data_IF_086039359923
#
_entry.id   IF_086039359923
#
_cell.length_a   1.000
_cell.length_b   1.000
_cell.length_c   1.000
_cell.angle_alpha   90.00
_cell.angle_beta   90.00
_cell.angle_gamma   90.00
#
_symmetry.space_group_name_H-M   'P 1'
#
loop_
_entity.id
_entity.type
_entity.pdbx_description
1 polymer ?
#
# COMPACT_ATOMS: atom_id res chain seq x y z
N UNK A 1 74.88 48.70 43.39
CA UNK A 1 74.69 47.83 42.74
C UNK A 1 73.19 47.45 42.89
N UNK A 2 72.12 48.04 42.48
CA UNK A 2 71.27 46.86 41.48
C UNK A 2 70.41 45.81 42.37
N UNK A 3 69.03 45.43 42.35
CA UNK A 3 67.93 46.37 41.66
C UNK A 3 66.50 45.61 41.80
N UNK A 4 65.70 45.47 42.95
CA UNK A 4 64.34 44.72 43.08
C UNK A 4 63.46 43.49 42.54
N UNK A 5 62.58 43.44 42.61
CA UNK A 5 61.62 42.49 43.16
C UNK A 5 60.59 41.54 42.62
N UNK A 6 59.54 41.20 43.04
CA UNK A 6 58.53 40.45 42.83
C UNK A 6 58.30 38.79 42.30
N UNK A 7 57.22 38.16 42.81
CA UNK A 7 56.12 37.68 42.28
C UNK A 7 55.29 37.14 43.59
N UNK A 8 54.48 38.06 43.11
CA UNK A 8 53.14 37.43 43.45
C UNK A 8 52.07 36.10 43.44
N UNK A 9 52.16 34.83 43.13
CA UNK A 9 51.55 33.84 42.28
C UNK A 9 49.90 33.99 42.66
N UNK A 10 49.33 34.84 41.71
CA UNK A 10 47.89 34.88 41.17
C UNK A 10 47.72 33.80 40.91
N UNK A 11 47.09 32.75 41.64
CA UNK A 11 45.99 31.50 40.42
C UNK A 11 44.40 32.06 40.32
N UNK A 12 44.42 32.50 39.21
CA UNK A 12 43.15 32.71 38.67
C UNK A 12 42.52 31.33 38.00
N UNK A 13 41.40 30.51 38.74
CA UNK A 13 40.46 30.00 38.96
C UNK A 13 39.64 30.73 37.80
N UNK A 14 39.76 29.90 36.44
CA UNK A 14 39.22 30.68 35.32
C UNK A 14 38.01 29.37 35.24
N UNK A 15 36.57 29.29 36.03
CA UNK A 15 35.38 28.79 35.60
C UNK A 15 34.75 28.76 33.93
N UNK A 16 35.36 27.95 33.45
CA UNK A 16 34.92 28.27 32.10
C UNK A 16 33.32 27.39 32.65
N UNK A 17 32.28 28.27 32.48
CA UNK A 17 30.95 27.81 32.21
C UNK A 17 31.04 27.72 30.93
N UNK A 18 30.78 26.11 30.49
CA UNK A 18 30.25 25.80 28.97
C UNK A 18 28.81 25.93 29.20
N UNK A 19 28.45 26.88 28.59
CA UNK A 19 26.91 27.26 28.24
C UNK A 19 26.84 26.38 27.13
N UNK A 20 26.44 24.82 27.62
CA UNK A 20 26.22 24.25 26.00
C UNK A 20 24.89 24.63 25.38
N UNK A 21 24.76 25.07 24.08
CA UNK A 21 23.41 25.39 23.52
C UNK A 21 23.06 24.16 23.38
N UNK A 22 22.35 23.85 24.59
CA UNK A 22 21.20 23.15 24.76
C UNK A 22 20.16 23.07 23.41
N UNK A 23 19.96 21.99 22.53
CA UNK A 23 19.32 22.06 21.09
C UNK A 23 18.30 21.60 21.42
N UNK A 24 16.87 22.59 21.78
CA UNK A 24 15.43 22.33 22.18
C UNK A 24 15.37 20.61 21.24
N UNK A 25 14.89 19.54 21.75
CA UNK A 25 14.44 18.77 20.76
C UNK A 25 13.25 19.13 20.37
N UNK A 26 13.32 19.06 18.78
CA UNK A 26 11.43 19.11 18.17
C UNK A 26 10.95 18.31 18.93
N UNK A 27 9.55 18.65 19.49
CA UNK A 27 8.34 17.69 19.85
C UNK A 27 7.80 17.58 18.82
N UNK A 28 7.16 16.81 18.34
CA UNK A 28 6.31 15.90 17.50
C UNK A 28 4.92 15.08 18.81
N UNK A 29 3.92 16.31 19.04
CA UNK A 29 2.82 15.77 19.15
C UNK A 29 1.13 15.24 18.41
N UNK A 30 0.86 14.24 18.57
CA UNK A 30 0.05 13.88 17.33
C UNK A 30 -1.21 13.45 18.91
N UNK A 31 -2.49 13.69 18.12
CA UNK A 31 -3.30 13.54 18.49
C UNK A 31 -4.88 13.13 17.80
N UNK A 32 -5.82 12.49 17.89
CA UNK A 32 -7.23 12.54 17.08
C UNK A 32 -8.23 12.71 17.85
N UNK A 33 -8.99 13.00 17.04
CA UNK A 33 -10.76 13.71 17.46
C UNK A 33 -11.20 12.39 17.80
N UNK A 34 -12.39 12.18 18.77
CA UNK A 34 -13.50 11.53 19.53
C UNK A 34 -14.45 11.50 17.88
N UNK A 35 -14.64 12.06 17.03
CA UNK A 35 -15.33 11.97 16.34
C UNK A 35 -15.33 10.65 15.19
N UNK A 36 -14.22 10.47 15.19
CA UNK A 36 -13.42 9.48 14.47
C UNK A 36 -13.33 8.20 15.15
N UNK A 37 -13.57 7.90 16.55
CA UNK A 37 -13.98 6.72 17.18
C UNK A 37 -13.86 6.63 19.01
N UNK A 38 -14.70 6.38 19.58
CA UNK A 38 -14.58 6.41 20.95
C UNK A 38 -14.00 4.95 21.60
N UNK A 39 -13.55 4.22 20.37
CA UNK A 39 -12.82 3.04 21.53
C UNK A 39 -11.27 3.39 21.31
N UNK A 40 -10.63 2.81 22.04
CA UNK A 40 -9.05 2.76 21.39
C UNK A 40 -8.07 1.81 20.60
N UNK A 41 -7.59 2.64 19.28
CA UNK A 41 -7.05 1.94 18.39
C UNK A 41 -5.74 1.71 18.61
N UNK A 42 -5.35 0.21 17.85
CA UNK A 42 -4.13 -0.53 17.82
C UNK A 42 -3.49 0.00 16.60
N UNK A 43 -2.53 0.07 15.96
CA UNK A 43 -1.78 0.41 14.81
C UNK A 43 -0.27 0.44 14.60
N UNK A 44 -0.01 1.58 13.52
CA UNK A 44 1.18 2.13 13.04
C UNK A 44 0.72 3.39 13.44
N UNK A 45 1.11 4.64 14.03
CA UNK A 45 1.83 5.78 13.95
C UNK A 45 2.41 6.49 13.00
N UNK A 46 1.68 6.73 11.45
CA UNK A 46 3.13 7.22 10.90
C UNK A 46 2.68 9.04 10.44
N UNK A 47 4.65 9.70 10.63
CA UNK A 47 4.57 10.93 10.71
C UNK A 47 5.05 11.15 9.11
N UNK A 48 4.30 11.82 7.86
CA UNK A 48 4.51 12.10 6.97
C UNK A 48 4.97 13.28 6.65
N UNK A 49 6.05 13.51 5.68
CA UNK A 49 6.89 15.07 5.80
C UNK A 49 7.39 15.11 4.08
N UNK A 50 6.35 15.93 3.63
CA UNK A 50 6.19 16.28 2.34
C UNK A 50 7.42 17.62 1.63
N UNK A 51 8.28 17.37 1.32
CA UNK A 51 8.90 19.29 0.53
C UNK A 51 8.01 19.31 -0.35
N UNK A 52 7.47 18.81 -1.34
CA UNK A 52 6.17 19.70 -2.41
C UNK A 52 5.32 19.80 -1.51
N UNK A 53 4.97 21.12 -1.12
CA UNK A 53 4.10 21.86 -0.75
C UNK A 53 2.85 22.09 -1.15
N UNK A 54 2.51 21.88 -2.85
CA UNK A 54 1.67 21.43 -3.53
C UNK A 54 0.65 20.13 -3.67
N UNK A 55 1.69 19.07 -2.79
CA UNK A 55 0.94 17.49 -2.77
C UNK A 55 0.59 17.53 -1.61
N UNK A 56 0.06 16.37 -0.80
CA UNK A 56 -0.36 16.02 0.18
C UNK A 56 0.81 14.94 0.61
N UNK A 57 1.24 15.27 1.71
CA UNK A 57 2.66 14.21 2.32
C UNK A 57 2.48 12.90 2.08
N UNK A 58 1.30 12.19 2.59
CA UNK A 58 1.26 10.41 2.43
C UNK A 58 1.58 10.32 0.83
N UNK A 59 1.58 11.35 0.38
CA UNK A 59 1.37 10.21 -1.83
C UNK A 59 3.07 11.12 -2.02
N UNK A 60 4.05 11.33 -0.88
CA UNK A 60 5.48 11.48 -1.40
C UNK A 60 6.02 10.81 -1.00
N UNK A 61 6.00 9.30 0.04
CA UNK A 61 6.55 8.48 0.52
C UNK A 61 7.34 7.61 -1.05
N UNK A 62 8.05 6.94 -1.30
CA UNK A 62 8.39 6.19 -2.21
C UNK A 62 10.02 5.86 -2.21
N UNK A 63 10.45 4.68 -3.26
CA UNK A 63 11.71 4.59 -3.29
C UNK A 63 13.08 5.29 -4.06
N UNK A 64 12.45 6.22 -4.80
CA UNK A 64 13.51 7.89 -5.44
C UNK A 64 14.17 8.40 -4.33
N UNK A 65 15.28 8.98 -4.95
CA UNK A 65 15.76 10.27 -4.42
C UNK A 65 14.90 11.27 -3.83
N UNK A 66 13.86 11.97 -4.52
CA UNK A 66 12.74 12.61 -4.46
C UNK A 66 11.36 11.92 -3.33
N UNK A 67 11.92 10.71 -2.24
CA UNK A 67 11.22 10.61 -1.85
C UNK A 67 10.83 11.60 -0.51
N UNK A 68 9.46 11.92 0.29
CA UNK A 68 9.28 12.70 1.46
C UNK A 68 9.78 11.90 2.57
N UNK A 69 10.06 12.58 3.76
CA UNK A 69 10.34 11.97 5.14
C UNK A 69 9.26 10.64 5.78
N UNK A 70 9.56 9.87 6.27
CA UNK A 70 8.66 9.28 6.79
C UNK A 70 9.28 8.30 8.05
N UNK A 71 8.42 8.67 9.23
CA UNK A 71 8.81 7.60 11.07
C UNK A 71 7.28 7.43 11.12
N UNK A 72 7.79 6.40 12.16
CA UNK A 72 6.43 6.19 12.70
C UNK A 72 6.53 5.18 14.01
N UNK A 73 5.49 5.18 15.39
CA UNK A 73 5.94 3.95 16.41
C UNK A 73 4.78 3.37 15.90
N UNK A 74 4.24 2.18 16.61
CA UNK A 74 3.39 1.23 17.21
C UNK A 74 2.60 2.18 18.52
N UNK A 75 1.21 2.19 18.42
CA UNK A 75 0.38 2.53 19.52
C UNK A 75 -0.52 1.22 19.52
N UNK A 76 -0.96 1.19 21.35
CA UNK A 76 -1.80 0.51 21.47
C UNK A 76 -3.27 0.44 22.17
N UNK A 77 -4.07 0.58 22.05
CA UNK A 77 -5.57 1.37 22.36
C UNK A 77 -5.24 2.86 22.71
N UNK A 78 -4.40 2.94 22.20
CA UNK A 78 -4.59 5.01 21.96
C UNK A 78 -6.08 5.32 22.02
N UNK A 79 -6.26 6.03 22.98
CA UNK A 79 -7.37 7.06 22.82
C UNK A 79 -7.61 8.16 22.69
N UNK A 80 -9.29 8.42 22.42
CA UNK A 80 -9.13 9.93 21.44
C UNK A 80 -8.60 11.26 22.49
N UNK A 81 -8.27 12.04 22.02
CA UNK A 81 -7.51 13.30 22.85
C UNK A 81 -6.28 12.66 23.67
N UNK A 82 -6.20 11.84 23.65
CA UNK A 82 -4.74 11.25 24.30
C UNK A 82 -3.21 11.93 23.34
N UNK A 83 -2.51 12.47 23.79
CA UNK A 83 -1.27 12.73 22.93
C UNK A 83 0.10 11.80 22.76
N UNK A 84 0.48 11.76 21.90
CA UNK A 84 1.40 10.84 21.84
C UNK A 84 2.73 11.55 21.23
N UNK A 85 3.61 11.95 21.70
CA UNK A 85 4.80 12.51 21.63
C UNK A 85 5.86 11.32 21.10
N UNK A 86 6.80 12.00 19.92
CA UNK A 86 8.02 11.22 18.95
C UNK A 86 9.19 11.43 19.76
N UNK A 87 9.62 10.36 19.97
CA UNK A 87 11.63 10.23 20.63
C UNK A 87 12.26 10.77 19.53
N UNK A 88 13.17 11.85 19.53
CA UNK A 88 13.99 12.42 18.24
C UNK A 88 14.66 11.01 18.25
N UNK A 89 15.46 9.98 18.45
CA UNK A 89 16.15 9.05 18.00
C UNK A 89 15.22 7.91 17.34
N UNK A 90 13.69 8.38 16.92
CA UNK A 90 12.58 7.30 16.57
C UNK A 90 13.60 7.22 15.04
N UNK A 91 14.14 6.11 14.06
CA UNK A 91 14.33 6.22 13.14
C UNK A 91 13.32 6.50 12.01
N UNK A 92 13.98 7.50 11.11
CA UNK A 92 13.36 8.49 10.38
C UNK A 92 13.68 7.67 8.75
N UNK A 93 13.05 7.82 8.14
CA UNK A 93 13.47 7.11 6.52
C UNK A 93 13.08 8.42 5.82
N UNK A 94 14.33 9.09 4.61
CA UNK A 94 15.36 8.19 5.08
C UNK A 94 16.73 8.85 5.42
N UNK A 95 16.32 9.52 6.27
CA UNK A 95 17.47 10.87 7.45
C UNK A 95 18.05 9.89 8.10
N UNK A 96 17.72 8.89 8.80
CA UNK A 96 18.65 8.13 9.90
C UNK A 96 17.22 8.52 11.30
N UNK A 97 17.31 9.51 11.77
CA UNK A 97 16.58 9.58 12.93
C UNK A 97 15.36 10.99 12.89
N UNK A 98 14.80 10.98 13.75
CA UNK A 98 13.58 12.18 13.66
C UNK A 98 14.67 13.66 14.31
N UNK A 99 15.33 13.27 14.51
CA UNK A 99 17.04 14.64 15.34
C UNK A 99 17.48 15.00 13.90
N UNK A 100 17.75 14.06 13.04
CA UNK A 100 18.66 14.28 11.73
C UNK A 100 17.77 14.95 10.59
N UNK A 101 16.34 15.31 11.20
CA UNK A 101 15.55 15.99 10.09
C UNK A 101 15.91 17.35 9.32
N UNK A 102 16.00 17.06 8.03
CA UNK A 102 16.92 18.57 8.20
C UNK A 102 16.57 19.74 8.33
N UNK A 103 16.95 21.02 8.26
CA UNK A 103 15.78 22.16 8.37
C UNK A 103 15.59 22.56 6.55
N UNK A 104 14.28 23.28 6.89
CA UNK A 104 13.68 23.05 5.67
C UNK A 104 12.09 23.40 5.69
N UNK A 105 11.39 24.25 4.46
CA UNK A 105 9.74 24.50 4.75
C UNK A 105 9.01 22.65 3.85
N UNK A 106 8.14 22.35 5.48
CA UNK A 106 7.46 21.34 4.86
C UNK A 106 6.63 21.49 4.76
N UNK A 107 5.85 20.34 4.57
CA UNK A 107 4.44 19.92 5.12
C UNK A 107 3.93 18.85 5.10
N UNK A 108 3.80 18.40 6.48
CA UNK A 108 3.00 17.36 8.12
C UNK A 108 1.96 16.90 8.00
N UNK A 109 1.94 15.49 7.91
CA UNK A 109 0.92 14.80 8.28
C UNK A 109 1.02 13.53 9.37
N UNK A 110 -0.10 13.64 9.62
CA UNK A 110 0.11 11.92 10.77
C UNK A 110 -0.95 11.25 9.98
N UNK A 111 -0.80 10.28 9.29
CA UNK A 111 -1.85 8.63 9.38
C UNK A 111 -1.51 7.52 10.52
N UNK A 112 -2.92 7.48 11.02
CA UNK A 112 -2.99 5.85 11.80
C UNK A 112 -3.33 4.68 11.28
N UNK A 113 -2.25 3.84 10.88
CA UNK A 113 -2.82 2.59 9.38
C UNK A 113 -2.89 1.34 10.96
N UNK A 114 -4.94 1.36 11.16
CA UNK A 114 -5.08 0.50 11.79
C UNK A 114 -4.98 -0.73 12.28
N UNK A 115 -4.47 -1.24 12.55
CA UNK A 115 -4.31 -3.07 13.04
C UNK A 115 -5.44 -3.62 13.65
N UNK A 116 -5.97 -4.82 13.22
CA UNK A 116 -7.04 -5.71 13.91
C UNK A 116 -6.04 -6.60 14.39
N UNK A 117 -6.37 -7.18 15.50
CA UNK A 117 -6.47 -8.73 16.36
C UNK A 117 -6.37 -9.77 15.41
N UNK A 118 -5.71 -10.84 14.82
CA UNK A 118 -5.55 -11.92 14.05
C UNK A 118 -5.48 -13.22 15.58
N UNK A 119 -6.07 -14.18 15.19
CA UNK A 119 -6.21 -15.36 15.93
C UNK A 119 -5.79 -16.30 15.15
N UNK A 120 -5.02 -17.07 14.82
CA UNK A 120 -4.04 -17.83 13.45
C UNK A 120 -4.28 -19.35 14.15
N UNK A 121 -5.11 -19.89 13.49
CA UNK A 121 -5.17 -21.13 13.50
C UNK A 121 -3.69 -22.45 14.04
N UNK A 122 -2.74 -21.76 13.92
CA UNK A 122 -1.35 -21.76 14.55
C UNK A 122 -1.00 -21.50 15.88
N UNK A 123 -1.84 -21.04 16.61
CA UNK A 123 -2.09 -20.92 17.78
C UNK A 123 -1.58 -19.80 18.66
N UNK A 124 -0.76 -18.20 17.23
CA UNK A 124 0.08 -17.64 17.35
C UNK A 124 -1.64 -15.86 17.02
N UNK A 125 -1.16 -15.14 17.97
CA UNK A 125 -1.63 -13.92 18.00
C UNK A 125 -1.35 -13.12 17.34
N UNK A 126 -1.27 -12.14 15.80
CA UNK A 126 -0.81 -10.86 15.63
C UNK A 126 -1.26 -9.35 15.36
N UNK A 127 -1.23 -8.66 15.06
CA UNK A 127 -1.82 -7.49 15.37
C UNK A 127 -1.68 -6.54 13.65
N UNK A 128 -2.45 -7.29 12.73
CA UNK A 128 -1.96 -6.62 11.51
C UNK A 128 -2.64 -5.66 10.88
N UNK A 129 -2.48 -4.88 9.59
CA UNK A 129 -3.71 -4.15 9.06
C UNK A 129 -4.54 -5.23 8.35
N UNK A 130 -5.74 -4.59 7.89
CA UNK A 130 -6.77 -5.74 6.95
C UNK A 130 -6.70 -4.94 5.89
N UNK A 131 -6.55 -6.10 4.30
CA UNK A 131 -6.57 -5.12 3.09
C UNK A 131 -8.29 -4.74 3.27
N UNK A 132 -8.58 -3.70 2.75
CA UNK A 132 -9.67 -3.41 2.11
C UNK A 132 -10.07 -3.07 0.75
N UNK A 133 -9.63 -3.68 -0.08
CA UNK A 133 -9.28 -3.54 -1.66
C UNK A 133 -8.28 -2.40 -2.11
N UNK A 134 -7.40 -2.22 -1.38
CA UNK A 134 -6.09 -1.33 -2.24
C UNK A 134 -5.36 -2.12 -2.56
N UNK A 135 -5.10 -3.15 -2.03
CA UNK A 135 -3.57 -4.28 -2.59
C UNK A 135 -2.53 -3.61 -1.33
N UNK A 136 -3.18 -3.35 0.17
CA UNK A 136 -1.38 -3.18 0.83
C UNK A 136 -1.31 -1.53 1.06
N UNK A 137 -1.73 -1.04 -0.21
CA UNK A 137 -1.41 0.30 0.00
C UNK A 137 -2.01 1.43 1.17
N UNK A 138 -1.17 1.15 2.52
CA UNK A 138 -1.29 2.10 3.62
C UNK A 138 -2.16 3.36 3.42
N UNK A 139 -1.67 4.23 2.96
CA UNK A 139 -1.84 5.79 2.20
C UNK A 139 -3.20 6.05 1.96
N UNK A 140 -3.51 4.60 1.18
CA UNK A 140 -4.91 5.07 0.71
C UNK A 140 -6.19 3.51 1.34
N UNK A 141 -5.25 3.44 2.51
CA UNK A 141 -6.22 1.96 3.22
C UNK A 141 -7.38 2.78 3.86
N UNK A 142 -8.63 2.11 2.90
CA UNK A 142 -10.27 2.87 3.72
C UNK A 142 -9.81 2.39 5.33
N UNK A 143 -11.02 3.61 6.71
CA UNK A 143 -11.27 3.53 7.52
C UNK A 143 -9.76 3.87 8.41
N UNK A 144 -8.79 3.47 7.52
CA UNK A 144 -7.19 4.40 8.38
C UNK A 144 -7.17 6.06 8.57
N UNK A 145 -7.24 6.60 9.64
CA UNK A 145 -7.61 7.93 10.29
C UNK A 145 -6.36 8.88 9.92
N UNK A 146 -6.05 10.05 9.28
CA UNK A 146 -5.01 11.17 9.30
C UNK A 146 -5.53 12.35 9.42
N UNK A 147 -4.43 13.12 9.31
CA UNK A 147 -4.57 14.93 9.68
C UNK A 147 -4.56 15.59 8.24
N UNK A 148 -5.06 16.48 8.60
CA UNK A 148 -5.04 17.95 7.04
C UNK A 148 -3.56 17.86 7.20
N UNK A 149 -2.17 18.35 6.11
CA UNK A 149 -1.53 18.81 6.35
C UNK A 149 -1.67 19.69 7.26
N UNK A 150 -0.21 19.93 7.52
CA UNK A 150 0.17 21.33 8.47
C UNK A 150 1.63 22.38 7.91
N UNK A 151 1.60 22.87 7.17
CA UNK A 151 2.76 23.88 6.68
C UNK A 151 3.50 24.53 7.90
N UNK A 152 5.02 24.67 7.48
CA UNK A 152 5.56 25.02 8.62
C UNK A 152 7.55 25.26 8.41
N UNK A 153 7.67 25.94 8.26
CA UNK A 153 9.11 26.30 8.54
C UNK A 153 9.92 25.28 9.51
N UNK A 154 10.80 24.38 9.20
CA UNK A 154 11.68 23.84 10.15
C UNK A 154 12.71 23.61 10.79
N UNK A 155 13.31 24.53 11.49
CA UNK A 155 14.16 24.71 12.70
C UNK A 155 14.48 25.19 13.76
N UNK A 156 15.61 25.75 14.38
CA UNK A 156 15.75 25.66 15.89
C UNK A 156 15.25 26.52 16.71
N UNK A 157 14.42 27.48 15.47
CA UNK A 157 13.53 28.25 16.78
C UNK A 157 11.63 27.67 16.37
N UNK A 158 11.85 26.38 16.15
CA UNK A 158 9.94 26.00 15.39
C UNK A 158 10.06 25.67 17.39
N UNK A 159 8.59 26.05 17.12
CA UNK A 159 7.79 25.60 18.16
C UNK A 159 7.79 23.69 18.28
N UNK A 160 6.54 23.01 18.54
CA UNK A 160 6.43 21.70 18.61
C UNK A 160 5.43 21.51 18.00
N UNK A 161 5.54 20.53 16.97
CA UNK A 161 4.68 20.55 15.89
C UNK A 161 3.32 19.26 15.88
N UNK A 162 2.28 20.06 16.15
CA UNK A 162 1.06 19.44 16.84
C UNK A 162 0.09 19.09 15.71
N UNK A 163 -0.29 17.54 15.27
CA UNK A 163 -0.80 17.00 14.46
C UNK A 163 -2.12 16.51 15.13
N UNK A 164 -3.23 16.60 14.72
CA UNK A 164 -4.38 16.30 15.05
C UNK A 164 -5.37 15.69 13.62
N UNK A 165 -5.50 14.72 13.73
CA UNK A 165 -5.99 13.70 13.33
C UNK A 165 -7.44 13.75 13.16
N UNK A 166 -8.09 14.29 12.14
CA UNK A 166 -9.44 14.61 11.90
C UNK A 166 -10.07 13.96 11.28
N UNK A 167 -9.80 13.50 9.57
CA UNK A 167 -10.08 12.54 8.61
C UNK A 167 -9.70 11.25 8.53
N UNK A 168 -11.26 10.54 8.05
CA UNK A 168 -10.81 8.96 7.70
C UNK A 168 -11.24 8.88 6.04
N UNK A 169 -9.96 7.55 5.80
CA UNK A 169 -9.87 7.09 3.98
C UNK A 169 -11.46 6.84 4.08
N UNK A 170 -12.13 7.20 2.71
CA UNK A 170 -13.00 6.68 2.53
C UNK A 170 -13.22 5.17 2.17
N UNK A 171 -14.31 4.04 2.10
CA UNK A 171 -14.33 2.86 1.02
C UNK A 171 -14.07 2.95 -0.02
N UNK A 172 -13.27 1.79 -1.01
CA UNK A 172 -13.11 2.22 -2.26
C UNK A 172 -14.41 2.21 -3.12
N UNK A 173 -14.54 2.49 -4.07
CA UNK A 173 -15.88 2.33 -4.61
C UNK A 173 -15.21 0.71 -5.71
N UNK A 174 -15.92 0.04 -5.73
CA UNK A 174 -15.79 -1.23 -6.43
C UNK A 174 -15.65 -1.07 -8.02
N UNK A 175 -14.90 -1.60 -9.03
CA UNK A 175 -15.48 -1.47 -10.33
C UNK A 175 -16.20 -2.29 -10.79
N UNK A 176 -17.40 -1.79 -11.73
CA UNK A 176 -18.38 -2.39 -12.16
C UNK A 176 -17.89 -3.52 -12.88
N UNK A 177 -18.98 -4.26 -13.36
CA UNK A 177 -19.11 -5.31 -14.16
C UNK A 177 -19.11 -4.92 -15.76
N UNK A 178 -18.51 -5.09 -16.92
CA UNK A 178 -18.75 -5.17 -18.02
C UNK A 178 -19.17 -6.28 -18.81
N UNK A 179 -19.28 -6.09 -20.06
CA UNK A 179 -20.03 -7.17 -20.82
C UNK A 179 -19.22 -8.13 -20.64
N UNK A 180 -17.38 -8.25 -20.45
CA UNK A 180 -16.74 -9.21 -20.89
C UNK A 180 -15.51 -8.98 -19.53
N UNK A 181 -15.60 -8.07 -18.38
CA UNK A 181 -15.00 -8.33 -17.63
C UNK A 181 -16.10 -8.53 -16.05
N UNK A 182 -15.71 -9.26 -15.25
CA UNK A 182 -16.53 -9.69 -14.12
C UNK A 182 -15.46 -9.71 -13.32
N UNK A 183 -15.88 -9.72 -11.76
CA UNK A 183 -15.41 -9.14 -10.51
C UNK A 183 -16.14 -10.17 -9.43
N UNK A 184 -14.39 -11.41 -9.38
CA UNK A 184 -15.13 -12.38 -8.21
C UNK A 184 -14.60 -12.60 -7.35
N UNK A 185 -15.49 -12.26 -5.89
CA UNK A 185 -15.43 -12.23 -4.77
C UNK A 185 -16.00 -13.28 -3.66
N UNK A 186 -15.21 -14.68 -3.47
CA UNK A 186 -15.54 -15.78 -2.44
C UNK A 186 -15.03 -15.29 -1.23
N UNK A 187 -16.13 -15.93 -0.16
CA UNK A 187 -15.28 -16.37 1.13
C UNK A 187 -14.81 -17.52 1.07
N UNK A 188 -13.63 -17.50 1.61
CA UNK A 188 -12.55 -18.71 1.45
C UNK A 188 -12.72 -19.50 2.74
N UNK A 189 -13.36 -20.64 2.58
CA UNK A 189 -13.49 -21.42 4.24
C UNK A 189 -11.73 -21.88 4.58
N UNK A 190 -11.24 -22.27 3.60
CA UNK A 190 -9.79 -22.29 4.07
C UNK A 190 -8.59 -21.04 4.64
N UNK A 191 -9.21 -20.17 4.68
CA UNK A 191 -8.29 -19.15 4.82
C UNK A 191 -8.71 -18.37 5.83
N UNK A 192 -10.45 -18.68 6.17
CA UNK A 192 -11.43 -18.14 7.24
C UNK A 192 -10.95 -19.20 8.39
N UNK A 193 -11.08 -20.36 8.26
CA UNK A 193 -10.40 -21.00 9.44
C UNK A 193 -8.96 -20.98 9.66
N UNK A 194 -7.87 -20.30 8.86
CA UNK A 194 -6.29 -20.52 9.14
C UNK A 194 -5.77 -18.47 9.97
N UNK A 195 -6.75 -17.54 9.59
CA UNK A 195 -7.01 -16.54 9.82
C UNK A 195 -8.06 -16.20 11.10
N UNK A 196 -8.94 -16.94 11.31
CA UNK A 196 -9.83 -17.05 12.46
C UNK A 196 -10.58 -15.95 12.21
N UNK A 197 -11.26 -15.49 10.94
CA UNK A 197 -11.78 -14.24 10.91
C UNK A 197 -11.81 -14.49 9.39
N UNK A 198 -13.41 -13.91 8.86
CA UNK A 198 -13.54 -14.23 7.36
C UNK A 198 -12.58 -13.23 6.82
N UNK A 199 -12.11 -14.10 5.48
CA UNK A 199 -10.97 -13.96 4.40
C UNK A 199 -12.08 -14.37 3.47
N UNK A 200 -11.42 -13.56 2.22
CA UNK A 200 -11.62 -13.39 0.72
C UNK A 200 -10.88 -13.77 -0.18
N UNK A 201 -11.05 -14.39 -1.35
CA UNK A 201 -10.26 -14.43 -2.50
C UNK A 201 -11.51 -13.83 -3.38
N UNK A 202 -10.27 -13.04 -4.29
CA UNK A 202 -10.85 -12.50 -5.55
C UNK A 202 -10.47 -12.99 -7.21
N UNK A 203 -11.29 -12.08 -8.22
CA UNK A 203 -10.54 -12.68 -9.15
C UNK A 203 -11.18 -11.64 -10.41
N UNK A 204 -10.46 -10.84 -11.29
CA UNK A 204 -10.84 -10.56 -12.57
C UNK A 204 -11.36 -11.16 -13.57
N UNK A 205 -12.47 -11.48 -14.03
CA UNK A 205 -12.68 -12.65 -14.93
C UNK A 205 -12.84 -12.05 -16.49
N UNK A 206 -12.38 -11.78 -17.44
CA UNK A 206 -12.23 -11.78 -18.43
C UNK A 206 -13.42 -12.95 -19.86
N UNK A 207 -14.56 -12.76 -19.41
CA UNK A 207 -14.95 -13.99 -20.34
C UNK A 207 -14.98 -14.17 -21.42
N UNK A 208 -15.26 -15.35 -22.36
CA UNK A 208 -15.43 -15.58 -23.61
C UNK A 208 -16.45 -14.81 -24.26
N UNK A 209 -15.84 -14.36 -25.52
CA UNK A 209 -17.47 -14.06 -26.89
C UNK A 209 -18.08 -14.52 -26.79
N UNK A 210 -19.69 -14.39 -26.85
CA UNK A 210 -20.63 -14.46 -26.79
C UNK A 210 -20.81 -16.07 -25.86
N UNK A 211 -20.12 -15.92 -24.93
CA UNK A 211 -20.87 -16.99 -23.57
C UNK A 211 -22.27 -16.91 -23.26
N UNK A 212 -22.76 -17.95 -23.62
CA UNK A 212 -24.16 -17.76 -23.27
C UNK A 212 -24.16 -18.73 -21.70
N UNK A 213 -24.68 -18.71 -20.48
CA UNK A 213 -25.17 -19.54 -19.68
C UNK A 213 -25.92 -20.47 -19.66
N UNK A 214 -26.62 -20.71 -20.94
CA UNK A 214 -27.49 -22.09 -21.24
C UNK A 214 -26.98 -22.55 -22.29
N UNK A 215 -25.53 -22.45 -22.61
CA UNK A 215 -25.12 -23.34 -23.55
C UNK A 215 -24.14 -23.99 -22.41
N UNK A 216 -24.52 -25.70 -23.27
CA UNK A 216 -23.58 -26.73 -23.14
C UNK A 216 -21.97 -26.31 -23.27
N UNK A 217 -21.55 -25.47 -24.22
CA UNK A 217 -20.11 -25.12 -24.54
C UNK A 217 -19.02 -25.10 -23.02
N UNK A 218 -18.07 -25.54 -23.26
CA UNK A 218 -17.19 -25.57 -22.34
C UNK A 218 -15.73 -24.77 -22.38
N UNK A 219 -15.30 -24.14 -21.42
CA UNK A 219 -13.99 -23.08 -21.90
C UNK A 219 -13.14 -23.34 -20.70
N UNK A 220 -11.61 -23.26 -22.01
CA UNK A 220 -10.26 -23.57 -21.15
C UNK A 220 -10.34 -22.45 -20.39
N UNK A 221 -9.65 -22.80 -19.14
CA UNK A 221 -9.41 -21.44 -18.31
C UNK A 221 -7.66 -20.93 -18.35
N UNK A 222 -7.25 -19.94 -18.73
CA UNK A 222 -5.91 -19.11 -18.62
C UNK A 222 -6.41 -18.61 -17.34
N UNK A 223 -4.99 -18.91 -16.07
CA UNK A 223 -4.86 -18.52 -14.55
C UNK A 223 -3.68 -17.73 -14.67
N UNK A 224 -4.04 -16.56 -14.56
CA UNK A 224 -3.08 -15.45 -14.64
C UNK A 224 -2.38 -15.14 -12.67
N UNK A 225 -1.32 -15.84 -12.84
CA UNK A 225 -1.06 -14.89 -11.08
C UNK A 225 -0.18 -13.54 -11.53
N UNK A 226 -0.32 -12.68 -10.75
CA UNK A 226 -0.16 -11.56 -11.02
C UNK A 226 -0.36 -10.58 -9.46
N UNK A 227 -0.26 -9.58 -9.36
CA UNK A 227 -0.39 -8.79 -8.15
C UNK A 227 -2.01 -8.13 -8.17
N UNK A 228 -1.87 -7.33 -7.31
CA UNK A 228 -3.03 -6.87 -6.60
C UNK A 228 -3.55 -5.39 -7.84
N UNK A 229 -4.65 -6.00 -9.20
CA UNK A 229 -4.99 -4.83 -10.26
C UNK A 229 -6.78 -3.99 -9.76
N UNK A 230 -6.72 -3.58 -9.93
CA UNK A 230 -8.42 -3.35 -10.01
C UNK A 230 -9.39 -4.15 -10.69
N UNK A 231 -9.07 -4.06 -11.84
CA UNK A 231 -9.85 -4.83 -13.04
C UNK A 231 -8.98 -5.44 -13.56
N UNK A 232 -9.40 -6.36 -14.51
CA UNK A 232 -9.01 -7.14 -15.88
C UNK A 232 -7.99 -6.20 -17.02
N UNK A 233 -6.21 -6.28 -16.65
CA UNK A 233 -5.56 -5.44 -17.30
C UNK A 233 -5.38 -5.74 -18.94
N UNK A 234 -5.13 -5.14 -19.63
CA UNK A 234 -4.82 -5.15 -20.94
C UNK A 234 -5.97 -5.47 -22.11
N UNK A 235 -7.58 -5.26 -21.65
CA UNK A 235 -8.86 -5.24 -22.11
C UNK A 235 -9.12 -4.11 -22.29
N UNK A 236 -9.36 -3.54 -23.44
CA UNK A 236 -10.54 -2.78 -23.66
C UNK A 236 -11.50 -2.71 -25.13
N UNK A 237 -12.60 -2.03 -24.71
CA UNK A 237 -13.70 -2.36 -25.68
C UNK A 237 -13.90 -1.12 -26.89
N UNK A 238 -13.38 -0.19 -26.39
CA UNK A 238 -13.10 1.36 -27.35
C UNK A 238 -11.59 1.14 -27.70
N UNK A 239 -11.49 2.51 -28.62
CA UNK A 239 -10.52 2.78 -29.76
C UNK A 239 -9.22 3.60 -29.10
N UNK A 240 -8.12 3.70 -29.27
CA UNK A 240 -7.47 4.53 -28.25
C UNK A 240 -7.68 5.59 -28.32
N UNK A 241 -8.04 6.78 -27.39
CA UNK A 241 -7.88 8.15 -27.26
C UNK A 241 -6.90 9.01 -26.75
N UNK A 242 -5.85 8.01 -26.21
CA UNK A 242 -4.34 8.91 -26.39
C UNK A 242 -4.09 9.65 -27.57
N UNK A 243 -3.19 10.71 -27.30
CA UNK A 243 -2.49 11.80 -28.66
C UNK A 243 -1.47 10.25 -28.92
N UNK A 244 -0.97 9.76 -29.72
CA UNK A 244 0.01 8.95 -30.63
C UNK A 244 1.53 9.84 -30.60
N UNK A 245 1.48 10.97 -30.86
CA UNK A 245 2.38 11.88 -30.54
C UNK A 245 2.63 12.88 -29.68
N UNK A 246 2.30 12.97 -28.16
CA UNK A 246 1.93 13.18 -27.09
C UNK A 246 3.23 14.02 -26.69
N UNK A 247 4.51 13.66 -27.39
CA UNK A 247 5.99 14.40 -27.09
C UNK A 247 6.11 13.86 -25.75
N UNK A 248 5.36 13.07 -24.47
CA UNK A 248 5.40 12.24 -23.18
C UNK A 248 6.84 11.21 -23.36
N UNK A 249 8.08 11.55 -23.19
CA UNK A 249 9.02 10.12 -22.57
C UNK A 249 8.12 9.39 -21.66
N UNK A 250 8.19 8.14 -21.60
CA UNK A 250 8.18 7.21 -20.51
C UNK A 250 9.61 7.07 -20.26
N UNK A 251 10.13 7.64 -19.12
CA UNK A 251 11.57 7.08 -18.68
C UNK A 251 12.06 5.67 -18.44
N UNK A 252 11.11 4.70 -18.24
CA UNK A 252 10.92 3.36 -18.42
C UNK A 252 11.52 2.88 -19.32
N UNK A 253 10.87 3.17 -20.52
CA UNK A 253 11.20 2.30 -21.81
C UNK A 253 11.83 3.39 -23.03
N UNK A 254 12.02 4.77 -22.50
CA UNK A 254 12.42 5.61 -23.59
C UNK A 254 11.74 5.62 -24.52
N UNK A 255 10.60 5.80 -25.02
CA UNK A 255 9.42 6.30 -25.51
C UNK A 255 8.67 7.26 -25.61
N UNK A 256 8.15 8.04 -26.45
CA UNK A 256 6.56 8.58 -26.78
C UNK A 256 5.39 8.28 -26.93
N UNK A 257 4.27 8.71 -26.38
CA UNK A 257 3.29 7.90 -27.03
C UNK A 257 2.88 6.41 -26.18
N UNK A 258 3.03 6.70 -25.00
CA UNK A 258 3.81 5.26 -24.49
C UNK A 258 2.20 4.96 -23.89
N UNK A 259 1.18 6.07 -23.40
CA UNK A 259 -0.51 6.12 -23.71
C UNK A 259 -1.15 5.31 -24.40
N UNK A 260 -0.74 6.19 -26.23
CA UNK A 260 -1.39 5.11 -27.05
C UNK A 260 -1.12 3.98 -27.23
N UNK A 261 0.31 3.29 -27.16
CA UNK A 261 0.56 2.08 -27.32
C UNK A 261 -0.28 1.22 -26.74
N UNK A 262 -0.31 2.05 -25.19
CA UNK A 262 -0.94 0.59 -24.08
C UNK A 262 -2.67 0.41 -24.47
N UNK A 263 -2.91 1.75 -24.99
CA UNK A 263 -4.75 1.83 -25.42
C UNK A 263 -4.81 1.10 -27.15
N UNK A 264 -3.96 1.02 -27.49
CA UNK A 264 -3.69 0.67 -28.65
C UNK A 264 -3.54 -1.37 -28.76
N UNK A 265 -2.87 -1.86 -27.94
CA UNK A 265 -2.33 -3.05 -27.53
C UNK A 265 -3.71 -3.79 -26.89
N UNK A 266 -4.08 -3.04 -26.31
CA UNK A 266 -5.78 -3.26 -25.14
C UNK A 266 -6.78 -3.59 -26.50
N UNK A 267 -6.86 -2.44 -27.34
CA UNK A 267 -8.36 -2.75 -27.83
C UNK A 267 -8.22 -3.41 -29.01
N UNK A 268 -6.74 -4.07 -29.43
CA UNK A 268 -6.34 -4.73 -30.51
C UNK A 268 -6.66 -6.66 -29.95
N UNK A 269 -6.70 -6.63 -28.77
CA UNK A 269 -6.89 -7.71 -28.41
C UNK A 269 -8.40 -7.89 -27.68
N UNK A 270 -8.81 -7.05 -27.98
CA UNK A 270 -10.02 -7.10 -28.18
C UNK A 270 -10.98 -7.39 -29.17
N UNK A 271 -10.36 -7.26 -29.96
CA UNK A 271 -11.12 -7.38 -31.42
C UNK A 271 -10.48 -8.47 -31.84
N UNK A 272 -9.02 -8.84 -31.55
CA UNK A 272 -9.12 -10.62 -31.63
C UNK A 272 -9.83 -11.40 -30.51
N UNK A 273 -9.99 -11.06 -29.51
CA UNK A 273 -10.77 -12.14 -28.62
C UNK A 273 -12.11 -12.19 -29.00
N UNK A 274 -12.94 -11.48 -29.97
CA UNK A 274 -14.22 -11.10 -30.35
C UNK A 274 -14.28 -11.72 -31.33
N UNK A 275 -13.18 -11.69 -32.40
CA UNK A 275 -12.86 -13.19 -33.92
C UNK A 275 -13.54 -13.80 -34.44
N UNK A 276 -13.84 -14.41 -34.26
CA UNK A 276 -14.46 -15.45 -35.33
C UNK A 276 -13.47 -16.68 -34.81
N UNK A 277 -12.36 -16.32 -35.30
CA UNK A 277 -11.07 -16.94 -35.67
C UNK A 277 -10.20 -17.31 -34.50
N UNK A 278 -10.63 -16.61 -33.33
CA UNK A 278 -9.81 -16.74 -31.93
C UNK A 278 -10.86 -17.81 -30.79
N UNK A 279 -9.64 -18.64 -30.54
CA UNK A 279 -10.40 -19.36 -29.94
C UNK A 279 -11.02 -19.07 -28.43
N UNK A 280 -12.27 -19.33 -27.43
CA UNK A 280 -12.75 -18.90 -26.85
C UNK A 280 -12.01 -19.56 -25.23
N UNK A 281 -11.49 -18.73 -24.61
CA UNK A 281 -11.30 -19.28 -23.23
C UNK A 281 -12.10 -18.46 -22.47
N UNK A 282 -11.89 -18.48 -21.08
CA UNK A 282 -12.18 -18.07 -19.67
C UNK A 282 -10.69 -17.67 -19.38
N UNK A 283 -10.27 -16.23 -19.00
CA UNK A 283 -9.63 -15.84 -18.31
C UNK A 283 -9.45 -15.12 -17.16
N UNK A 284 -8.06 -15.14 -16.29
CA UNK A 284 -8.63 -14.82 -14.80
C UNK A 284 -7.16 -14.34 -14.77
N UNK A 285 -7.31 -13.12 -14.09
CA UNK A 285 -6.21 -12.59 -12.71
C UNK A 285 -6.52 -12.70 -11.21
N UNK A 286 -6.15 -13.31 -10.37
CA UNK A 286 -6.39 -13.86 -9.35
C UNK A 286 -6.13 -12.75 -8.48
N UNK A 287 -6.14 -12.22 -7.44
CA UNK A 287 -5.93 -11.77 -6.32
C UNK A 287 -6.44 -12.16 -4.80
N UNK A 288 -5.00 -12.24 -4.49
CA UNK A 288 -4.65 -13.21 -3.55
C UNK A 288 -3.72 -12.11 -2.15
N UNK A 289 -4.06 -10.73 -2.40
CA UNK A 289 -3.30 -10.44 -0.99
C UNK A 289 -3.78 -10.78 0.33
N UNK A 290 -3.21 -10.24 0.88
CA UNK A 290 -3.20 -10.77 2.56
C UNK A 290 -2.64 -9.40 3.56
N UNK A 291 -2.58 -9.90 4.87
CA UNK A 291 -2.53 -8.50 6.12
C UNK A 291 -1.17 -7.91 5.81
N UNK A 292 -0.01 -8.70 5.32
CA UNK A 292 1.31 -8.02 5.05
C UNK A 292 1.32 -7.76 3.54
N UNK A 293 1.18 -8.27 2.56
CA UNK A 293 1.04 -7.93 0.97
C UNK A 293 0.31 -7.94 0.22
N UNK A 294 0.27 -7.64 -0.71
CA UNK A 294 -0.48 -7.80 -1.69
C UNK A 294 -0.62 -9.03 -3.02
N UNK A 295 0.39 -10.01 -2.87
CA UNK A 295 0.34 -10.83 -2.92
C UNK A 295 0.61 -12.37 -2.19
N UNK A 296 0.50 -13.45 -2.30
CA UNK A 296 0.34 -14.33 -0.94
C UNK A 296 1.56 -15.50 -1.60
N UNK A 297 1.85 -15.25 -3.00
CA UNK A 297 2.59 -15.92 -3.65
C UNK A 297 2.06 -17.51 -3.92
N UNK A 298 0.74 -17.22 -3.74
CA UNK A 298 -0.43 -18.32 -4.38
C UNK A 298 0.07 -19.99 -4.09
N UNK A 299 1.08 -20.11 -2.47
CA UNK A 299 1.41 -20.90 -2.25
C UNK A 299 0.80 -21.23 -0.40
N UNK A 300 0.73 -22.16 0.01
CA UNK A 300 0.30 -22.32 1.12
C UNK A 300 1.99 -22.52 1.85
N UNK A 301 1.97 -21.92 3.06
CA UNK A 301 3.07 -21.41 4.35
C UNK A 301 2.24 -21.60 5.71
N UNK A 302 2.72 -21.66 6.28
CA UNK A 302 3.25 -21.45 8.00
C UNK A 302 2.46 -19.71 8.41
N UNK A 303 2.73 -18.97 7.53
CA UNK A 303 2.38 -17.62 7.83
C UNK A 303 1.64 -16.91 7.56
N UNK A 304 0.84 -17.82 5.89
CA UNK A 304 -0.06 -17.21 5.35
C UNK A 304 -1.09 -17.62 5.55
N UNK A 305 -0.91 -19.07 5.30
CA UNK A 305 -1.68 -20.24 6.14
C UNK A 305 -1.88 -20.72 4.77
N UNK A 306 -3.36 -21.65 3.99
CA UNK A 306 -3.15 -22.20 2.77
C UNK A 306 -3.91 -21.37 1.47
N UNK A 307 -3.10 -20.80 1.42
CA UNK A 307 -3.29 -20.32 -0.12
C UNK A 307 -3.65 -20.90 -1.64
N UNK A 308 -2.74 -21.46 -1.75
CA UNK A 308 -2.70 -22.33 -3.01
C UNK A 308 -3.81 -23.38 -3.21
N UNK A 309 -4.02 -23.72 -1.74
CA UNK A 309 -5.10 -24.77 -1.92
C UNK A 309 -6.45 -23.96 -1.83
N UNK A 310 -6.81 -22.82 -1.45
CA UNK A 310 -8.07 -21.87 -1.19
C UNK A 310 -8.09 -21.48 -2.40
N UNK A 311 -7.16 -21.00 -3.49
CA UNK A 311 -7.01 -20.49 -5.02
C UNK A 311 -7.73 -21.66 -5.75
N UNK A 312 -6.86 -23.08 -5.55
CA UNK A 312 -6.93 -24.69 -6.31
C UNK A 312 -8.35 -25.43 -6.17
N UNK A 313 -8.80 -25.34 -4.75
CA UNK A 313 -9.97 -25.33 -4.48
C UNK A 313 -11.70 -25.15 -4.02
N UNK A 314 -11.37 -23.99 -3.85
CA UNK A 314 -12.69 -22.68 -3.42
C UNK A 314 -12.65 -21.79 -4.90
N UNK A 315 -11.39 -21.05 -5.29
CA UNK A 315 -11.08 -20.05 -6.21
C UNK A 315 -11.85 -20.64 -7.60
N UNK A 316 -11.21 -21.67 -8.64
CA UNK A 316 -10.85 -21.97 -9.31
C UNK A 316 -12.39 -22.39 -9.72
N UNK A 317 -12.53 -23.73 -8.96
CA UNK A 317 -13.96 -24.24 -9.06
C UNK A 317 -14.90 -23.44 -9.37
N UNK A 318 -15.07 -22.30 -8.18
CA UNK A 318 -16.14 -21.27 -8.41
C UNK A 318 -16.41 -20.54 -9.77
N UNK A 319 -15.30 -20.01 -9.68
CA UNK A 319 -15.25 -19.45 -11.23
C UNK A 319 -15.56 -20.51 -12.82
N UNK A 320 -14.76 -21.94 -12.71
CA UNK A 320 -14.89 -22.33 -13.47
C UNK A 320 -16.58 -22.72 -13.50
N UNK A 321 -17.44 -23.10 -12.67
CA UNK A 321 -18.80 -23.01 -12.76
C UNK A 321 -19.70 -22.02 -13.16
N UNK A 322 -19.23 -20.69 -12.66
CA UNK A 322 -20.10 -19.89 -13.10
C UNK A 322 -20.12 -19.52 -14.97
N UNK A 323 -18.89 -20.06 -15.62
CA UNK A 323 -18.61 -19.99 -16.69
C UNK A 323 -18.69 -20.65 -17.77
N UNK A 324 -18.85 -22.00 -17.11
CA UNK A 324 -18.57 -23.28 -18.06
C UNK A 324 -17.58 -23.73 -18.23
N UNK A 325 -16.25 -23.52 -17.52
CA UNK A 325 -14.89 -24.12 -17.81
C UNK A 325 -14.86 -25.10 -18.01
N UNK A 326 -14.23 -26.16 -18.09
CA UNK A 326 -13.68 -27.44 -18.94
C UNK A 326 -13.56 -28.31 -17.08
N UNK A 327 -13.00 -27.64 -16.01
CA UNK A 327 -12.97 -27.82 -14.89
C UNK A 327 -11.94 -29.39 -14.77
N UNK A 328 -11.23 -29.40 -15.57
CA UNK A 328 -9.75 -30.71 -15.68
C UNK A 328 -8.91 -30.09 -15.50
N UNK A 329 -7.37 -30.79 -15.22
CA UNK A 329 -6.16 -30.25 -15.57
C UNK A 329 -5.66 -30.21 -16.85
N UNK A 330 -6.17 -30.53 -18.14
CA UNK A 330 -5.89 -30.62 -18.96
C UNK A 330 -6.32 -29.20 -19.88
N UNK A 331 -7.72 -29.12 -19.28
CA UNK A 331 -8.36 -27.67 -19.90
C UNK A 331 -7.68 -25.97 -18.90
N UNK A 332 -6.23 -26.58 -17.70
CA UNK A 332 -6.07 -25.50 -17.38
C UNK A 332 -5.18 -24.75 -17.99
N UNK A 333 -5.01 -23.96 -18.07
CA UNK A 333 -3.37 -22.98 -18.36
C UNK A 333 -2.55 -22.25 -17.32
N UNK A 334 -1.69 -22.14 -16.92
CA UNK A 334 -1.04 -21.03 -15.59
C UNK A 334 0.16 -20.65 -16.22
N UNK A 335 -0.18 -18.90 -16.20
CA UNK A 335 0.84 -18.04 -16.56
C UNK A 335 1.07 -16.96 -15.71
N UNK A 336 2.70 -16.10 -15.56
CA UNK A 336 2.43 -15.06 -14.41
C UNK A 336 3.76 -14.64 -15.04
N UNK A 337 3.91 -13.50 -14.58
CA UNK A 337 5.55 -12.59 -14.70
C UNK A 337 5.86 -12.37 -13.19
N UNK A 338 7.13 -12.14 -13.22
CA UNK A 338 8.07 -12.09 -12.04
C UNK A 338 7.62 -12.88 -10.78
N UNK A 339 7.38 -12.95 -9.26
CA UNK A 339 6.67 -13.28 -8.88
C UNK A 339 5.75 -14.48 -9.37
N UNK A 340 4.68 -13.64 -9.91
CA UNK A 340 3.53 -14.53 -10.67
C UNK A 340 4.08 -15.71 -11.71
N UNK A 341 5.46 -15.52 -12.00
CA UNK A 341 6.14 -16.27 -12.99
C UNK A 341 6.73 -17.86 -12.36
N UNK A 342 6.99 -17.20 -10.92
CA UNK A 342 7.41 -18.40 -9.81
C UNK A 342 6.51 -19.37 -9.71
N UNK A 343 5.16 -18.81 -9.25
CA UNK A 343 3.81 -19.64 -8.87
C UNK A 343 3.43 -20.56 -9.87
N UNK A 344 3.93 -20.51 -11.18
CA UNK A 344 3.47 -21.48 -12.55
C UNK A 344 4.87 -22.59 -12.45
#
# INVERSE_FOLDING_TARGET
MKKNPQNYLLVLFAMLSMVGCDKKPQIFTITYDKALGTEGFDGRLLILIGSDVDKEPRFQINDSDQTGIVFGIDVENWMPGETISIDPSTFAYPVGTVADIPKGTYSFQALLHKYDTFNLSSGHSVKLPMDQGEGQHWNISPKNIYSLPVQLDFNENSGPITLNITEEIPPITAVADSKYIKHIMIQSELLTAFWGRPMYLQANVLVPHDFDPASSTQYPLMVFHGHFPDTFGGFRTTAPTADKDDGVLNSRFGITGYEYIQQKESYDFYKDWVSEEFPRFIAIEIQHQNPYYDDSYAVNSANLGPYGDAITYELIPHIENLYNGVGEGWGRFVYGGSTGGWEV
#
